data_IF_329223176455
#
_entry.id   IF_329223176455
#
_cell.length_a   1.000
_cell.length_b   1.000
_cell.length_c   1.000
_cell.angle_alpha   90.00
_cell.angle_beta   90.00
_cell.angle_gamma   90.00
#
_symmetry.space_group_name_H-M   'P 1'
#
loop_
_entity.id
_entity.type
_entity.pdbx_description
1 polymer ?
#
# COMPACT_ATOMS: atom_id res chain seq x y z
N UNK A 1 -8.47 -4.01 19.94
CA UNK A 1 -7.30 -3.53 19.13
C UNK A 1 -7.66 -2.62 17.49
N UNK A 2 -6.97 -1.44 17.78
CA UNK A 2 -7.35 -0.87 16.21
C UNK A 2 -6.37 -2.24 15.49
N UNK A 3 -7.42 -2.17 13.69
CA UNK A 3 -6.75 -2.90 12.71
C UNK A 3 -5.28 -2.57 12.46
N UNK A 4 -4.84 -3.55 12.24
CA UNK A 4 -3.57 -3.62 11.85
C UNK A 4 -3.08 -3.66 10.09
N UNK A 5 -3.98 -4.76 9.77
CA UNK A 5 -3.60 -5.70 8.52
C UNK A 5 -4.85 -5.62 7.36
N UNK A 6 -4.68 -5.74 6.42
CA UNK A 6 -5.86 -5.80 5.54
C UNK A 6 -5.93 -6.76 4.22
N UNK A 7 -5.77 -8.31 4.62
CA UNK A 7 -5.53 -9.43 3.62
C UNK A 7 -6.32 -9.14 2.76
N UNK A 8 -7.69 -8.73 2.87
CA UNK A 8 -8.43 -8.44 1.56
C UNK A 8 -8.37 -8.08 0.45
N UNK A 9 -7.31 -6.39 1.45
CA UNK A 9 -6.65 -5.95 -0.75
C UNK A 9 -5.83 -6.30 -0.74
N UNK A 10 -5.53 -7.55 -1.09
CA UNK A 10 -4.26 -8.62 -1.93
C UNK A 10 -4.91 -8.44 -2.89
N UNK A 11 -4.49 -8.54 -4.27
CA UNK A 11 -4.86 -8.41 -5.67
C UNK A 11 -5.66 -6.79 -5.58
N UNK A 12 -6.14 -5.75 -5.22
CA UNK A 12 -7.12 -4.69 -5.32
C UNK A 12 -6.05 -3.85 -5.72
N UNK A 13 -6.91 -2.59 -6.56
CA UNK A 13 -6.44 -1.57 -6.85
C UNK A 13 -5.67 -0.56 -5.85
N UNK A 14 -4.77 -0.01 -6.26
CA UNK A 14 -4.10 0.78 -4.83
C UNK A 14 -5.43 1.75 -4.71
N UNK A 15 -6.46 2.45 -5.61
CA UNK A 15 -7.30 3.39 -5.10
C UNK A 15 -8.29 2.76 -3.93
N UNK A 16 -8.82 1.09 -4.32
CA UNK A 16 -9.54 0.15 -3.30
C UNK A 16 -9.07 0.22 -1.93
N UNK A 17 -7.28 -0.03 -2.03
CA UNK A 17 -6.99 -0.09 -0.43
C UNK A 17 -6.62 1.15 0.27
N UNK A 18 -6.11 2.31 -0.93
CA UNK A 18 -6.11 3.59 0.23
C UNK A 18 -7.61 3.97 0.88
N UNK A 19 -8.92 3.91 0.09
CA UNK A 19 -10.50 4.14 0.40
C UNK A 19 -10.42 3.05 1.32
N UNK A 20 -9.99 1.92 1.58
CA UNK A 20 -10.50 1.10 2.93
C UNK A 20 -9.75 1.38 4.04
N UNK A 21 -8.48 1.49 3.58
CA UNK A 21 -7.19 2.16 4.83
C UNK A 21 -7.76 3.05 5.60
N UNK A 22 -8.06 4.16 4.50
CA UNK A 22 -8.91 6.01 5.69
C UNK A 22 -9.97 5.54 6.05
N UNK A 23 -10.78 4.39 5.62
CA UNK A 23 -12.42 4.15 6.21
C UNK A 23 -12.36 3.54 7.63
N UNK A 24 -11.38 2.59 7.46
CA UNK A 24 -11.00 1.66 8.80
C UNK A 24 -10.12 2.13 9.64
N UNK A 25 -8.79 3.16 9.38
CA UNK A 25 -8.05 3.82 9.98
C UNK A 25 -7.35 5.19 9.28
N UNK A 26 -8.42 6.25 9.45
CA UNK A 26 -8.18 7.58 9.21
C UNK A 26 -7.27 8.05 9.53
N UNK A 27 -6.56 7.76 10.56
CA UNK A 27 -5.28 8.31 11.51
C UNK A 27 -3.53 7.97 10.80
N UNK A 28 -3.84 6.57 9.77
CA UNK A 28 -2.96 6.19 8.92
C UNK A 28 -2.55 7.18 7.80
N UNK A 29 -1.37 7.33 7.73
CA UNK A 29 -0.28 7.47 7.18
C UNK A 29 0.05 6.46 6.03
N UNK A 30 -0.23 6.74 4.67
CA UNK A 30 -0.44 5.71 3.38
C UNK A 30 0.55 6.26 2.97
N UNK A 31 1.62 4.99 2.74
CA UNK A 31 2.81 5.08 1.54
C UNK A 31 2.60 4.13 0.75
N UNK A 32 2.44 4.31 -0.92
CA UNK A 32 2.97 3.24 -1.84
C UNK A 32 4.36 3.23 -1.94
N UNK A 33 4.61 1.82 -2.41
CA UNK A 33 5.95 1.65 -2.27
C UNK A 33 6.19 0.20 -3.63
N UNK A 34 6.53 0.74 -4.31
CA UNK A 34 7.15 -0.10 -5.67
C UNK A 34 7.68 -1.59 -4.75
N UNK A 35 7.19 -2.93 -5.43
CA UNK A 35 8.21 -4.04 -4.26
C UNK A 35 9.25 -3.62 -4.85
N UNK A 36 10.66 -4.74 -3.66
CA UNK A 36 11.95 -4.33 -3.58
C UNK A 36 12.72 -2.66 -3.92
N UNK A 37 11.93 -1.64 -3.65
CA UNK A 37 12.06 -0.51 -2.72
C UNK A 37 12.75 -0.66 -1.80
N UNK A 38 14.31 -0.50 -1.21
CA UNK A 38 14.86 0.01 -0.13
C UNK A 38 13.82 0.97 0.52
N UNK A 39 13.29 0.06 1.73
CA UNK A 39 12.58 1.55 2.71
C UNK A 39 13.33 1.34 3.83
N UNK A 40 13.21 2.23 4.99
CA UNK A 40 13.58 2.63 6.34
C UNK A 40 12.83 1.55 6.95
N UNK A 41 13.51 0.58 7.92
CA UNK A 41 13.50 -0.20 8.59
C UNK A 41 12.66 0.02 10.00
N UNK A 42 12.26 0.93 10.27
CA UNK A 42 11.90 1.69 11.64
C UNK A 42 10.39 1.17 11.68
N UNK A 43 10.30 0.43 12.66
CA UNK A 43 8.79 0.42 12.87
C UNK A 43 7.71 1.61 13.37
N UNK A 44 6.86 2.32 12.84
CA UNK A 44 6.07 3.00 12.39
C UNK A 44 4.57 2.96 12.75
N UNK A 45 3.85 2.68 14.06
CA UNK A 45 2.59 2.29 14.14
C UNK A 45 1.68 3.59 13.43
N UNK A 46 1.97 4.52 12.95
CA UNK A 46 1.17 5.25 12.61
C UNK A 46 1.21 5.66 10.67
N UNK A 47 1.77 4.32 10.29
CA UNK A 47 2.44 4.43 8.89
C UNK A 47 1.67 2.68 8.28
N UNK A 48 1.22 2.89 7.21
CA UNK A 48 0.89 1.58 6.52
C UNK A 48 1.10 1.82 5.06
N UNK A 49 2.33 0.97 4.61
CA UNK A 49 2.89 0.86 3.26
C UNK A 49 1.78 -0.37 2.45
N UNK A 50 1.31 -0.19 1.31
CA UNK A 50 0.98 -0.16 0.40
C UNK A 50 2.27 -0.67 -0.94
N UNK A 51 2.23 -2.16 -0.64
CA UNK A 51 3.41 -3.00 -2.12
C UNK A 51 2.62 -2.72 -3.59
N UNK A 52 3.56 -2.43 -4.01
CA UNK A 52 2.83 -2.63 -5.80
C UNK A 52 3.99 -3.09 -6.55
N UNK A 53 3.61 -4.14 -7.38
CA UNK A 53 4.35 -4.54 -8.34
C UNK A 53 3.54 -3.99 -9.43
N UNK A 54 5.09 -2.82 -10.10
CA UNK A 54 4.68 -2.72 -11.42
C UNK A 54 5.37 -2.86 -12.48
N UNK A 55 4.14 -3.00 -13.32
CA UNK A 55 4.35 -2.95 -14.83
C UNK A 55 2.92 -2.77 -14.92
N UNK A 56 2.23 -1.60 -15.35
CA UNK A 56 1.06 -0.56 -15.55
C UNK A 56 0.51 -0.74 -16.74
N UNK A 57 1.48 -0.74 -17.79
CA UNK A 57 1.14 -1.13 -19.06
C UNK A 57 2.65 -1.86 -19.94
N UNK A 58 1.93 -3.02 -20.77
CA UNK A 58 3.14 -3.48 -21.31
C UNK A 58 4.23 -2.55 -22.04
N UNK A 59 5.15 -2.71 -21.88
CA UNK A 59 6.76 -1.80 -22.27
C UNK A 59 6.63 -2.43 -24.33
N UNK A 60 6.18 -1.20 -24.41
CA UNK A 60 6.35 -1.00 -25.95
C UNK A 60 7.90 -0.68 -26.51
N UNK A 61 8.63 -0.80 -27.44
CA UNK A 61 9.16 -0.09 -28.39
C UNK A 61 8.54 1.18 -28.98
N UNK A 62 9.49 2.14 -28.90
CA UNK A 62 8.84 3.79 -29.58
C UNK A 62 9.92 4.57 -28.40
#
# INVERSE_FOLDING_TARGET
TPKTEWPELVCRTIKEAKEKIKADRPDLKIEVVPVGTIVTQEFDENRVRIWVDTVAKTPTIG
#
